data_IF_254889046177
#
_entry.id   IF_254889046177
#
_cell.length_a   1.000
_cell.length_b   1.000
_cell.length_c   1.000
_cell.angle_alpha   90.00
_cell.angle_beta   90.00
_cell.angle_gamma   90.00
#
_symmetry.space_group_name_H-M   'P 1'
#
loop_
_entity.id
_entity.type
_entity.pdbx_description
1 polymer ?
#
# COMPACT_ATOMS: atom_id res chain seq x y z
N UNK A 1 -31.29 6.07 19.11
CA UNK A 1 -29.92 6.40 19.82
C UNK A 1 -29.05 5.83 18.77
N UNK A 2 -27.93 6.63 18.21
CA UNK A 2 -26.66 6.24 17.07
C UNK A 2 -26.95 5.05 16.29
N UNK A 3 -26.32 4.82 15.13
CA UNK A 3 -25.90 5.48 14.08
C UNK A 3 -25.39 5.30 12.88
N UNK A 4 -25.87 5.16 11.73
CA UNK A 4 -25.20 4.94 10.50
C UNK A 4 -25.26 5.75 9.55
N UNK A 5 -24.09 6.76 9.45
CA UNK A 5 -24.38 7.51 8.09
C UNK A 5 -22.84 7.91 7.99
N UNK A 6 -21.82 7.58 8.15
CA UNK A 6 -20.71 7.31 8.08
C UNK A 6 -20.61 7.22 6.14
N UNK A 7 -20.24 8.50 5.66
CA UNK A 7 -19.94 8.77 4.04
C UNK A 7 -19.17 7.56 3.51
N UNK A 8 -19.96 6.40 3.06
CA UNK A 8 -19.13 5.11 2.05
C UNK A 8 -17.92 5.89 1.19
N UNK A 9 -17.24 5.91 1.36
CA UNK A 9 -15.97 5.66 0.50
C UNK A 9 -16.12 4.66 -0.34
N UNK A 10 -15.91 4.68 -1.91
CA UNK A 10 -16.33 3.71 -2.17
C UNK A 10 -14.40 2.85 -2.89
N UNK A 11 -14.19 2.08 -1.90
CA UNK A 11 -12.87 1.47 -2.59
C UNK A 11 -13.29 0.48 -3.68
N UNK A 12 -12.72 0.74 -4.88
CA UNK A 12 -11.92 0.14 -6.23
C UNK A 12 -10.70 -0.59 -5.91
N UNK A 13 -10.11 -0.68 -5.30
CA UNK A 13 -8.79 -1.44 -4.89
C UNK A 13 -9.35 -3.03 -4.89
N UNK A 14 -9.56 -4.02 -5.99
CA UNK A 14 -8.55 -5.67 -5.44
C UNK A 14 -7.28 -5.42 -4.73
N UNK A 15 -6.81 -6.08 -4.17
CA UNK A 15 -5.30 -6.50 -4.04
C UNK A 15 -5.31 -7.99 -3.95
N UNK A 16 -4.50 -8.69 -4.27
CA UNK A 16 -3.79 -9.74 -4.11
C UNK A 16 -2.40 -10.45 -5.28
N UNK A 17 -1.20 -9.66 -4.78
CA UNK A 17 -0.19 -9.73 -5.66
C UNK A 17 0.86 -11.17 -5.48
N UNK A 18 1.25 -11.70 -6.32
CA UNK A 18 1.55 -13.04 -6.78
C UNK A 18 2.67 -12.60 -7.22
N UNK A 19 3.62 -12.06 -6.96
CA UNK A 19 5.16 -11.45 -7.51
C UNK A 19 5.97 -12.43 -7.99
N UNK A 20 5.93 -14.04 -7.59
CA UNK A 20 6.76 -15.22 -7.97
C UNK A 20 6.16 -15.98 -7.93
N UNK A 21 6.14 -17.38 -9.20
CA UNK A 21 5.77 -18.58 -8.94
C UNK A 21 7.07 -19.14 -9.51
N UNK A 22 7.09 -20.25 -9.11
CA UNK A 22 8.12 -21.38 -9.91
C UNK A 22 9.41 -20.98 -9.80
N UNK A 23 10.33 -19.93 -8.70
CA UNK A 23 11.44 -20.39 -9.08
C UNK A 23 12.23 -19.28 -10.38
N UNK A 24 11.37 -17.79 -10.74
CA UNK A 24 11.55 -17.65 -11.96
C UNK A 24 10.86 -16.03 -11.34
N UNK A 25 11.95 -14.90 -11.79
CA UNK A 25 11.19 -13.99 -11.86
C UNK A 25 10.35 -13.39 -12.70
N UNK A 26 8.98 -13.55 -12.56
CA UNK A 26 7.96 -13.80 -12.93
C UNK A 26 7.35 -12.51 -12.54
N UNK A 27 8.01 -11.29 -12.39
CA UNK A 27 7.13 -9.89 -11.86
C UNK A 27 6.27 -9.63 -12.80
N UNK A 28 4.84 -9.63 -12.40
CA UNK A 28 4.00 -9.54 -12.67
C UNK A 28 3.71 -7.89 -11.64
N UNK A 29 4.55 -6.84 -12.47
CA UNK A 29 3.89 -6.03 -11.50
C UNK A 29 3.11 -4.97 -12.22
N UNK A 30 1.75 -5.78 -12.33
CA UNK A 30 0.81 -5.17 -12.55
C UNK A 30 0.62 -3.97 -10.85
N UNK A 31 0.01 -2.80 -11.36
CA UNK A 31 0.45 -1.94 -10.31
C UNK A 31 -0.99 -2.33 -9.77
N UNK A 32 -1.64 -2.79 -8.38
CA UNK A 32 -3.18 -2.21 -7.77
C UNK A 32 -3.12 -1.23 -7.34
N UNK A 33 -4.46 -0.39 -7.51
CA UNK A 33 -4.65 0.91 -7.03
C UNK A 33 -5.63 1.13 -6.20
N UNK A 34 -5.49 1.68 -4.96
CA UNK A 34 -6.38 2.30 -4.19
C UNK A 34 -6.90 3.32 -4.17
N UNK A 35 -8.31 4.13 -4.16
CA UNK A 35 -8.74 4.62 -4.42
C UNK A 35 -9.72 4.83 -3.41
N UNK A 36 -9.79 6.31 -2.85
CA UNK A 36 -11.10 6.71 -2.14
C UNK A 36 -12.20 7.66 -2.61
N UNK A 37 -12.83 7.10 -2.87
CA UNK A 37 -13.61 8.46 -3.61
C UNK A 37 -15.00 8.24 -3.04
N UNK A 38 -15.80 9.36 -2.94
CA UNK A 38 -17.25 9.63 -2.30
C UNK A 38 -17.93 8.11 -3.24
N UNK A 39 -19.18 7.30 -2.57
CA UNK A 39 -19.49 6.77 -3.70
C UNK A 39 -20.52 6.63 -4.75
N UNK A 40 -20.83 8.08 -4.48
CA UNK A 40 -21.76 8.42 -5.93
C UNK A 40 -20.95 9.42 -6.88
N UNK A 41 -19.48 9.53 -6.36
CA UNK A 41 -18.75 10.27 -7.54
C UNK A 41 -17.67 9.47 -8.29
N UNK A 42 -17.47 9.42 -9.66
CA UNK A 42 -16.80 9.34 -10.22
C UNK A 42 -15.12 9.89 -10.47
N UNK A 43 -13.65 9.58 -11.08
CA UNK A 43 -13.00 10.25 -10.96
C UNK A 43 -13.20 11.34 -11.37
N UNK A 44 -13.88 11.91 -12.80
CA UNK A 44 -14.28 12.71 -13.68
C UNK A 44 -14.67 14.24 -12.62
N UNK A 45 -15.83 13.83 -12.03
CA UNK A 45 -16.36 14.90 -10.54
C UNK A 45 -14.91 15.38 -9.71
N UNK A 46 -13.86 14.95 -9.39
CA UNK A 46 -13.06 15.32 -8.62
C UNK A 46 -12.21 16.12 -9.30
N UNK A 47 -11.55 17.19 -8.77
CA UNK A 47 -11.23 18.41 -9.17
C UNK A 47 -9.83 19.06 -8.27
N UNK A 48 -8.96 19.29 -8.59
CA UNK A 48 -7.90 20.00 -8.27
C UNK A 48 -6.97 19.42 -7.07
N UNK A 49 -6.72 18.03 -7.21
CA UNK A 49 -5.98 17.91 -6.83
C UNK A 49 -4.70 17.83 -6.13
N UNK A 50 -4.17 18.46 -4.88
CA UNK A 50 -3.18 19.00 -4.52
C UNK A 50 -1.47 19.11 -5.44
N UNK A 51 -1.92 17.54 -5.39
CA UNK A 51 -0.55 17.08 -5.73
C UNK A 51 0.14 15.48 -5.11
N UNK A 52 0.96 14.92 -5.53
CA UNK A 52 1.34 13.36 -5.18
C UNK A 52 2.60 13.26 -4.16
N UNK A 53 2.38 12.64 -3.26
CA UNK A 53 3.03 12.50 -2.27
C UNK A 53 3.46 10.61 -1.80
N UNK A 54 4.77 10.47 -1.65
CA UNK A 54 5.17 9.25 -1.80
C UNK A 54 6.23 9.10 0.08
N UNK A 55 6.37 7.76 0.18
CA UNK A 55 7.22 7.18 0.93
C UNK A 55 8.00 6.10 0.20
N UNK A 56 9.25 6.07 0.15
CA UNK A 56 10.06 5.07 0.19
C UNK A 56 10.48 3.65 0.81
N UNK A 57 10.81 2.60 1.04
CA UNK A 57 11.73 2.11 1.86
C UNK A 57 12.24 0.85 1.38
N UNK A 58 13.39 0.01 1.58
CA UNK A 58 13.90 -1.11 1.24
C UNK A 58 13.50 -2.39 2.16
N UNK A 59 13.17 -3.21 1.68
CA UNK A 59 13.18 -4.84 2.39
C UNK A 59 14.50 -4.89 1.87
N UNK A 60 14.67 -5.82 3.22
CA UNK A 60 16.21 -6.47 3.12
C UNK A 60 16.33 -7.98 3.62
N UNK A 61 16.05 -8.88 2.90
CA UNK A 61 16.42 -10.02 3.23
C UNK A 61 17.33 -10.58 3.75
N UNK A 62 17.34 -11.91 4.74
CA UNK A 62 18.43 -12.44 5.85
C UNK A 62 19.75 -12.41 4.96
N UNK A 63 20.72 -12.55 5.36
CA UNK A 63 22.09 -12.88 4.48
C UNK A 63 23.12 -12.62 5.57
N UNK A 64 23.96 -13.92 5.63
CA UNK A 64 25.07 -13.51 6.81
C UNK A 64 25.89 -13.12 6.04
N UNK A 65 26.37 -13.03 4.64
CA UNK A 65 27.71 -13.37 3.75
C UNK A 65 27.49 -12.15 2.38
N UNK A 66 26.09 -12.54 2.13
CA UNK A 66 25.52 -11.87 0.75
C UNK A 66 24.34 -11.47 0.94
N UNK A 67 23.84 -10.33 0.91
CA UNK A 67 21.99 -10.34 1.04
C UNK A 67 21.45 -11.12 -0.04
N UNK A 68 20.64 -12.38 0.42
CA UNK A 68 20.11 -12.96 -0.88
C UNK A 68 19.34 -12.14 -1.51
N UNK A 69 18.45 -11.04 -0.83
CA UNK A 69 17.70 -10.40 -1.98
C UNK A 69 17.58 -9.40 -1.36
N UNK A 70 17.03 -7.75 -2.07
CA UNK A 70 16.62 -6.67 -1.23
C UNK A 70 15.66 -6.39 -2.20
N UNK A 71 14.46 -5.73 -1.71
CA UNK A 71 13.41 -4.59 -2.45
C UNK A 71 13.41 -3.29 -2.51
N UNK A 72 13.90 -2.33 -3.10
CA UNK A 72 13.35 -0.86 -2.79
C UNK A 72 11.90 -0.75 -2.96
N UNK A 73 10.99 -0.17 -2.85
CA UNK A 73 9.26 -0.38 -2.54
C UNK A 73 8.99 0.90 -2.61
N UNK A 74 8.24 1.42 -3.03
CA UNK A 74 7.38 3.06 -2.80
C UNK A 74 6.41 2.96 -2.88
N UNK A 75 5.12 3.40 -2.06
CA UNK A 75 3.48 4.03 -2.00
C UNK A 75 3.42 5.06 -2.13
N UNK A 76 3.11 5.57 -3.26
CA UNK A 76 2.19 6.75 -4.12
C UNK A 76 1.31 7.15 -4.03
N UNK A 77 0.37 8.21 -3.45
CA UNK A 77 -0.36 8.69 -3.67
C UNK A 77 -0.63 10.00 -4.01
N UNK A 78 -2.09 10.21 -4.59
CA UNK A 78 -2.09 11.70 -5.32
C UNK A 78 -3.48 12.48 -4.04
N UNK A 79 -2.90 13.31 -3.48
CA UNK A 79 -3.82 13.91 -2.40
C UNK A 79 -4.52 15.38 -2.52
N UNK A 80 -5.65 15.64 -1.83
CA UNK A 80 -6.43 16.62 -2.11
C UNK A 80 -7.07 17.12 -2.88
N UNK A 81 -7.66 16.15 -3.44
CA UNK A 81 -8.72 16.56 -4.36
C UNK A 81 -10.19 16.34 -3.92
N UNK A 82 -10.73 17.23 -4.44
CA UNK A 82 -11.94 18.12 -4.13
C UNK A 82 -13.26 17.60 -4.94
N UNK A 83 -14.27 17.10 -4.34
CA UNK A 83 -15.83 16.88 -4.67
C UNK A 83 -16.61 18.12 -4.40
N UNK A 84 -17.18 18.79 -5.20
CA UNK A 84 -18.44 19.86 -5.53
C UNK A 84 -17.67 20.88 -4.31
N UNK A 85 -16.53 20.99 -4.45
CA UNK A 85 -16.08 22.12 -3.67
C UNK A 85 -15.52 21.70 -2.21
N UNK A 86 -15.86 20.67 -1.68
CA UNK A 86 -15.44 20.73 -0.42
C UNK A 86 -14.40 18.98 -0.02
N UNK A 87 -14.04 19.02 0.31
CA UNK A 87 -13.16 17.51 0.96
C UNK A 87 -12.20 17.36 0.46
N UNK A 88 -11.20 16.55 1.17
CA UNK A 88 -9.91 16.39 0.67
C UNK A 88 -9.85 14.76 -0.03
N UNK A 89 -10.07 13.79 -1.20
CA UNK A 89 -9.93 12.69 -1.43
C UNK A 89 -8.40 12.25 -2.23
N UNK A 90 -8.47 10.97 -2.10
CA UNK A 90 -7.21 10.48 -2.39
C UNK A 90 -7.54 9.90 -4.01
N UNK A 91 -6.85 9.95 -4.73
CA UNK A 91 -7.51 9.66 -6.17
C UNK A 91 -6.89 8.69 -6.59
N UNK A 92 -5.34 8.27 -6.18
CA UNK A 92 -4.99 7.47 -6.78
C UNK A 92 -3.70 7.09 -5.59
N UNK A 93 -3.71 5.70 -4.91
CA UNK A 93 -2.77 4.91 -4.42
C UNK A 93 -2.39 3.80 -4.74
N UNK A 94 -0.74 4.13 -4.76
CA UNK A 94 -0.53 3.00 -5.22
C UNK A 94 1.18 1.96 -4.80
N UNK A 95 1.40 0.69 -4.34
CA UNK A 95 2.48 0.56 -4.13
C UNK A 95 3.31 -0.49 -5.71
N UNK A 96 4.85 0.42 -5.02
CA UNK A 96 5.55 -0.04 -6.48
C UNK A 96 6.82 -0.61 -6.06
N UNK A 97 7.31 -1.69 -6.74
CA UNK A 97 8.62 -2.11 -6.51
C UNK A 97 9.57 -1.44 -7.91
N UNK A 98 10.29 -0.57 -7.34
CA UNK A 98 11.08 0.46 -7.87
C UNK A 98 12.28 -0.64 -8.75
N UNK A 99 12.93 -0.78 -7.61
CA UNK A 99 14.30 -1.79 -8.03
C UNK A 99 13.78 -3.38 -7.11
N UNK A 100 15.13 -3.82 -7.24
CA UNK A 100 15.10 -5.37 -6.85
C UNK A 100 16.01 -6.18 -7.03
N UNK A 101 16.90 -6.95 -6.48
CA UNK A 101 17.82 -8.15 -6.30
C UNK A 101 17.34 -9.70 -5.60
N UNK A 102 17.67 -10.58 -6.40
CA UNK A 102 17.09 -11.63 -5.86
C UNK A 102 18.09 -12.27 -6.20
N UNK A 103 19.29 -12.71 -5.55
CA UNK A 103 20.22 -13.51 -5.25
C UNK A 103 20.41 -15.27 -5.69
N UNK A 104 20.63 -15.94 -6.17
CA UNK A 104 20.73 -17.70 -6.57
C UNK A 104 20.16 -18.22 -5.20
N UNK A 105 20.26 -18.28 -3.97
CA UNK A 105 19.41 -19.03 -2.87
C UNK A 105 17.86 -20.15 -3.20
N UNK A 106 17.62 -19.46 -4.37
CA UNK A 106 16.16 -19.97 -4.95
C UNK A 106 15.28 -20.17 -3.53
N UNK A 107 14.87 -18.69 -3.27
CA UNK A 107 13.46 -18.25 -2.12
C UNK A 107 12.42 -18.06 -3.14
N UNK A 108 11.29 -18.79 -2.42
CA UNK A 108 9.51 -18.25 -2.81
C UNK A 108 9.46 -16.46 -2.48
N UNK A 109 9.71 -15.80 -2.88
CA UNK A 109 9.54 -14.39 -2.18
C UNK A 109 7.83 -14.11 -2.20
N UNK A 110 7.15 -13.81 -1.48
CA UNK A 110 5.59 -13.27 -1.71
C UNK A 110 5.44 -11.97 -1.42
N UNK A 111 5.07 -10.80 -1.87
CA UNK A 111 4.62 -9.54 -1.50
C UNK A 111 3.41 -9.50 -1.71
N UNK A 112 2.49 -9.04 -0.56
CA UNK A 112 1.47 -8.71 -0.91
C UNK A 112 0.98 -7.52 0.17
N UNK A 113 -0.05 -6.37 -0.78
CA UNK A 113 -1.08 -5.19 -0.25
C UNK A 113 -1.83 -5.68 0.35
N UNK A 114 -2.26 -5.13 1.30
CA UNK A 114 -3.58 -5.25 1.85
C UNK A 114 -4.31 -4.09 2.29
N UNK A 115 -5.47 -3.68 2.32
CA UNK A 115 -5.88 -2.23 2.27
C UNK A 115 -6.78 -2.48 3.60
N UNK A 116 -7.05 -1.41 4.59
CA UNK A 116 -7.90 -2.11 5.50
C UNK A 116 -9.05 -1.17 5.29
N UNK A 117 -9.91 -0.57 6.83
CA UNK A 117 -11.26 -0.42 6.74
C UNK A 117 -10.29 1.20 6.50
N UNK A 118 -11.05 1.96 5.08
CA UNK A 118 -11.22 3.29 5.22
C UNK A 118 -12.16 4.43 6.24
N UNK A 119 -11.67 5.30 6.97
CA UNK A 119 -12.11 6.15 7.87
C UNK A 119 -12.24 8.00 7.29
N UNK A 120 -13.05 8.16 7.67
CA UNK A 120 -13.31 9.76 7.38
C UNK A 120 -12.67 10.32 9.00
N UNK A 121 -11.64 10.84 8.51
CA UNK A 121 -10.53 11.75 9.23
C UNK A 121 -11.01 13.04 9.77
N UNK A 122 -12.11 13.62 8.78
CA UNK A 122 -12.84 14.69 8.90
C UNK A 122 -14.14 15.33 9.55
N UNK A 123 -15.01 16.02 8.97
CA UNK A 123 -16.02 16.55 9.65
C UNK A 123 -16.68 16.15 8.04
N UNK A 124 -18.30 15.91 8.40
CA UNK A 124 -19.22 15.98 7.11
C UNK A 124 -19.16 16.92 6.24
N UNK A 125 -18.94 18.16 6.43
CA UNK A 125 -19.03 19.13 5.25
C UNK A 125 -17.25 19.44 4.83
N UNK A 126 -16.71 18.76 5.01
CA UNK A 126 -14.77 19.03 4.90
C UNK A 126 -14.33 17.03 5.15
N UNK A 127 -14.95 16.29 4.37
CA UNK A 127 -14.21 15.13 4.81
C UNK A 127 -12.96 14.63 3.92
N UNK A 128 -12.58 13.77 4.89
CA UNK A 128 -10.93 13.40 4.36
C UNK A 128 -10.60 12.02 4.68
N UNK A 129 -10.64 10.98 3.53
CA UNK A 129 -10.22 9.47 3.74
C UNK A 129 -8.53 9.38 4.52
N UNK A 130 -8.72 8.74 5.69
CA UNK A 130 -7.39 7.65 5.95
C UNK A 130 -7.75 6.18 5.49
N UNK A 131 -6.37 6.07 4.68
CA UNK A 131 -6.30 4.37 4.49
C UNK A 131 -5.32 3.71 4.99
N UNK A 132 -5.57 2.76 5.96
CA UNK A 132 -4.39 2.00 5.94
C UNK A 132 -4.51 0.83 5.13
N UNK A 133 -3.03 0.84 4.98
CA UNK A 133 -2.54 0.00 3.98
C UNK A 133 -0.91 -1.12 4.90
N UNK A 134 -1.28 -1.91 4.80
CA UNK A 134 -0.65 -3.20 5.29
C UNK A 134 0.17 -3.68 3.70
N UNK A 135 1.72 -3.73 3.77
CA UNK A 135 2.73 -4.11 2.86
C UNK A 135 3.46 -5.55 3.77
N UNK A 136 3.16 -6.44 3.23
CA UNK A 136 3.54 -7.63 3.19
C UNK A 136 4.46 -8.57 2.71
N UNK A 137 5.73 -8.87 3.31
CA UNK A 137 6.79 -9.80 2.56
C UNK A 137 6.69 -11.02 3.44
N UNK A 138 6.69 -12.25 2.77
CA UNK A 138 6.75 -13.59 2.87
C UNK A 138 7.70 -14.12 2.21
N UNK A 139 9.19 -14.93 2.68
CA UNK A 139 10.11 -14.92 2.34
C UNK A 139 10.45 -16.88 2.59
N UNK A 140 10.70 -18.03 1.66
CA UNK A 140 11.18 -19.31 2.29
C UNK A 140 11.83 -19.85 1.16
N UNK A 141 12.46 -20.85 1.67
CA UNK A 141 13.50 -21.91 1.08
C UNK A 141 13.46 -22.79 1.46
N UNK A 142 14.38 -24.31 1.28
CA UNK A 142 14.26 -25.20 1.80
C UNK A 142 14.61 -25.49 3.17
N UNK A 143 16.18 -24.25 3.21
CA UNK A 143 16.47 -24.11 5.24
C UNK A 143 15.87 -23.29 6.07
N UNK A 144 15.01 -22.43 5.30
CA UNK A 144 14.13 -21.45 6.47
C UNK A 144 13.00 -20.39 5.89
N UNK A 145 12.40 -19.56 6.39
CA UNK A 145 11.78 -18.87 5.92
C UNK A 145 11.03 -17.80 6.99
N UNK A 146 10.33 -16.51 6.60
CA UNK A 146 10.29 -15.06 7.23
C UNK A 146 9.50 -14.79 6.71
N UNK A 147 9.28 -12.98 6.82
CA UNK A 147 8.57 -12.06 6.82
C UNK A 147 8.54 -10.92 7.87
N UNK A 148 7.76 -10.28 7.41
CA UNK A 148 7.18 -8.97 8.11
C UNK A 148 6.13 -8.23 7.51
N UNK A 149 5.77 -7.10 8.27
CA UNK A 149 4.99 -5.90 7.58
C UNK A 149 5.16 -4.64 7.53
N UNK A 150 5.00 -3.93 7.07
CA UNK A 150 5.19 -3.09 6.74
C UNK A 150 3.31 -2.11 6.66
N UNK A 151 3.35 -1.28 7.87
CA UNK A 151 1.87 -0.47 8.04
C UNK A 151 1.90 0.97 7.58
N UNK A 152 1.55 0.95 6.78
CA UNK A 152 1.05 2.79 6.30
C UNK A 152 -0.61 3.14 6.78
N UNK A 153 -0.37 4.60 7.41
CA UNK A 153 -1.79 5.21 7.05
C UNK A 153 -0.90 6.69 6.18
N UNK A 154 -2.39 6.23 4.99
CA UNK A 154 -1.94 7.91 4.53
C UNK A 154 -3.13 8.69 4.17
N UNK A 155 -3.37 9.59 3.92
CA UNK A 155 -4.14 10.54 4.23
C UNK A 155 -4.61 11.79 3.14
N UNK A 156 -6.02 12.03 2.56
CA UNK A 156 -6.27 12.57 1.64
C UNK A 156 -5.74 14.43 1.60
N UNK A 157 -5.71 14.49 2.90
CA UNK A 157 -4.48 15.91 3.38
C UNK A 157 -3.40 15.87 2.68
N UNK A 158 -2.77 14.74 2.49
CA UNK A 158 -1.16 14.28 1.75
C UNK A 158 -0.37 13.68 3.16
N UNK A 159 -0.68 14.13 4.27
CA UNK A 159 -0.06 13.62 5.47
C UNK A 159 -0.04 11.84 5.11
N UNK A 160 1.40 11.61 5.63
CA UNK A 160 0.98 9.91 5.69
C UNK A 160 2.08 9.49 6.98
N UNK A 161 2.32 7.97 7.61
CA UNK A 161 3.09 7.28 8.08
C UNK A 161 3.73 5.89 8.15
N UNK A 162 4.09 5.52 8.54
CA UNK A 162 4.62 4.32 8.39
C UNK A 162 5.22 3.87 9.74
N UNK A 163 5.06 2.74 10.10
CA UNK A 163 5.10 1.64 11.11
C UNK A 163 6.19 0.52 10.55
N UNK A 164 6.86 -0.27 11.11
CA UNK A 164 7.30 -1.61 10.59
C UNK A 164 7.52 -2.63 11.52
N UNK A 165 6.68 -3.63 11.38
CA UNK A 165 6.54 -4.76 12.21
C UNK A 165 7.50 -6.11 11.78
N UNK A 166 8.29 -6.58 12.23
CA UNK A 166 8.91 -7.51 11.55
C UNK A 166 8.82 -8.80 12.72
N UNK A 167 8.09 -10.03 12.02
CA UNK A 167 7.99 -11.21 12.46
C UNK A 167 9.42 -12.33 12.60
N UNK A 168 10.21 -11.28 11.76
CA UNK A 168 11.41 -12.93 11.41
C UNK A 168 12.30 -12.30 12.94
N UNK A 169 11.81 -13.75 14.15
CA UNK A 169 12.45 -14.09 15.06
C UNK A 169 13.68 -14.90 14.01
N UNK A 170 14.96 -15.19 14.18
CA UNK A 170 15.66 -16.02 14.35
C UNK A 170 15.23 -17.54 14.72
N UNK A 171 15.31 -18.56 14.03
CA UNK A 171 15.77 -19.69 14.39
C UNK A 171 16.65 -20.52 14.31
#
# INVERSE_FOLDING_TARGET
>A
MSGEGGDKFTNWGKFAWDILKDNRPAVNTEADYVNAVPANASWADLSAPHGTNHFTWKWVGPGWIIRDFWFDMMLSWTYGARWRGGGAYITNAVVTVTDYSVGVGGYDIRIACRVGNIENGGSETAPYPRIPIDVSIGYSNWLYGGGGTCRFLVAGTGAGNATYDSSARDV
#
